data_IF_356578488971
#
_entry.id   IF_356578488971
#
_cell.length_a   1.000
_cell.length_b   1.000
_cell.length_c   1.000
_cell.angle_alpha   90.00
_cell.angle_beta   90.00
_cell.angle_gamma   90.00
#
_symmetry.space_group_name_H-M   'P 1'
#
loop_
_entity.id
_entity.type
_entity.pdbx_description
1 polymer ?
#
# COMPACT_ATOMS: atom_id res chain seq x y z
N UNK A 1 -6.61 -8.00 -17.59
CA UNK A 1 -6.74 -7.44 -16.04
C UNK A 1 -5.98 -6.37 -16.22
N UNK A 2 -6.31 -5.37 -15.57
CA UNK A 2 -5.97 -4.24 -15.39
C UNK A 2 -4.52 -3.66 -14.23
N UNK A 3 -4.07 -2.94 -14.53
CA UNK A 3 -2.96 -2.52 -13.56
C UNK A 3 -3.28 -2.16 -12.46
N UNK A 4 -4.35 -1.59 -12.03
CA UNK A 4 -5.27 -1.80 -10.51
C UNK A 4 -5.04 -2.73 -9.90
N UNK A 5 -5.81 -3.67 -11.02
CA UNK A 5 -5.78 -4.93 -10.52
C UNK A 5 -4.84 -5.92 -9.84
N UNK A 6 -3.91 -5.42 -10.50
CA UNK A 6 -2.19 -6.35 -10.45
C UNK A 6 -1.69 -5.65 -9.44
N UNK A 7 -1.75 -4.07 -8.65
CA UNK A 7 -0.94 -3.74 -7.96
C UNK A 7 -2.17 -3.98 -6.60
N UNK A 8 -3.49 -4.36 -6.38
CA UNK A 8 -4.38 -4.52 -5.86
C UNK A 8 -4.03 -5.97 -5.13
N UNK A 9 -3.56 -7.06 -6.25
CA UNK A 9 -3.41 -8.74 -6.11
C UNK A 9 -1.73 -8.42 -5.67
N UNK A 10 -1.07 -7.52 -5.22
CA UNK A 10 0.06 -7.36 -4.73
C UNK A 10 -0.01 -6.59 -3.59
N UNK A 11 -0.95 -6.10 -2.85
CA UNK A 11 -1.19 -5.57 -2.09
C UNK A 11 -1.49 -6.75 -0.82
N UNK A 12 -2.41 -7.46 -1.94
CA UNK A 12 -3.66 -8.54 -0.87
C UNK A 12 -2.54 -9.78 -0.48
N UNK A 13 -1.55 -10.20 -1.12
CA UNK A 13 -0.45 -10.81 -0.94
C UNK A 13 0.24 -10.29 0.09
N UNK A 14 0.91 -9.14 0.13
CA UNK A 14 1.38 -8.85 1.24
C UNK A 14 0.87 -8.59 2.44
N UNK A 15 -0.09 -8.67 2.63
CA UNK A 15 -1.47 -8.33 3.23
C UNK A 15 -1.66 -10.30 4.23
N UNK A 16 -1.77 -10.57 3.32
CA UNK A 16 -1.97 -12.15 3.21
C UNK A 16 -0.35 -12.58 4.12
N UNK A 17 0.72 -12.17 3.99
CA UNK A 17 1.79 -12.66 4.56
C UNK A 17 2.04 -12.18 5.97
N UNK A 18 1.01 -10.98 6.54
CA UNK A 18 1.12 -10.39 8.08
C UNK A 18 -0.05 -11.05 8.49
N UNK A 19 -0.78 -12.02 8.00
CA UNK A 19 -1.52 -12.84 8.47
C UNK A 19 -3.13 -11.49 8.50
N UNK A 20 -2.86 -10.72 7.70
CA UNK A 20 -4.38 -9.28 7.61
C UNK A 20 -4.99 -10.18 6.69
N UNK A 21 -6.17 -9.26 6.77
CA UNK A 21 -7.39 -9.36 5.73
C UNK A 21 -8.20 -8.44 6.04
N UNK A 22 -8.16 -7.60 4.30
CA UNK A 22 -8.73 -6.05 4.78
C UNK A 22 -9.40 -6.14 3.48
N UNK A 23 -10.13 -5.06 3.18
CA UNK A 23 -10.41 -4.27 1.88
C UNK A 23 -9.16 -3.45 1.50
N UNK A 24 -8.90 -3.70 0.16
CA UNK A 24 -7.78 -2.51 -0.31
C UNK A 24 -8.23 -1.53 -0.98
N UNK A 25 -8.24 -0.21 -1.04
CA UNK A 25 -8.66 0.83 -1.98
C UNK A 25 -6.90 1.24 -2.64
N UNK A 26 -7.26 1.22 -3.77
CA UNK A 26 -5.79 1.62 -5.06
C UNK A 26 -6.35 2.79 -5.40
N UNK A 27 -6.16 4.23 -5.16
CA UNK A 27 -6.31 5.12 -5.87
C UNK A 27 -5.33 5.89 -7.16
N UNK A 28 -6.16 6.56 -8.17
CA UNK A 28 -4.25 7.93 -8.44
C UNK A 28 -4.90 9.01 -7.90
N UNK A 29 -3.43 9.00 -7.51
CA UNK A 29 -3.57 10.73 -6.90
C UNK A 29 -3.57 11.60 -8.14
N UNK A 30 -4.00 12.96 -7.33
CA UNK A 30 -4.37 13.56 -8.28
C UNK A 30 -3.01 14.79 -8.77
N UNK A 31 -1.73 14.45 -8.25
CA UNK A 31 -0.41 14.72 -8.45
C UNK A 31 0.32 13.38 -8.98
N UNK A 32 1.00 13.28 -9.51
CA UNK A 32 2.11 12.70 -10.48
C UNK A 32 3.56 12.13 -9.01
N UNK A 33 3.76 13.42 -8.57
CA UNK A 33 4.59 13.38 -7.67
C UNK A 33 4.11 12.62 -6.77
N UNK A 34 3.03 12.16 -6.37
CA UNK A 34 2.75 10.83 -5.23
C UNK A 34 2.53 9.82 -6.01
N UNK A 35 2.96 9.80 -7.02
CA UNK A 35 2.98 8.22 -7.42
C UNK A 35 1.85 8.08 -8.57
N UNK A 36 2.17 6.71 -8.80
CA UNK A 36 1.15 6.21 -10.06
C UNK A 36 -0.86 5.96 -9.33
N UNK A 37 0.13 5.10 -8.36
CA UNK A 37 -1.31 4.45 -7.26
C UNK A 37 -0.73 4.85 -5.91
N UNK A 38 -1.57 5.00 -5.01
CA UNK A 38 -1.41 5.27 -4.08
C UNK A 38 -2.90 4.97 -3.18
N UNK A 39 -2.65 3.90 -1.93
CA UNK A 39 -3.26 3.70 -1.02
C UNK A 39 -3.19 3.87 0.69
N UNK A 40 -4.88 4.37 1.25
CA UNK A 40 -3.98 4.30 2.72
C UNK A 40 -4.85 3.14 3.38
N UNK A 41 -4.45 1.63 3.43
CA UNK A 41 -4.77 0.80 3.76
C UNK A 41 -4.21 0.86 5.21
N UNK A 42 -3.20 1.20 5.52
CA UNK A 42 -1.69 1.28 6.64
C UNK A 42 -2.75 1.92 7.93
N UNK A 43 -3.51 3.11 7.28
CA UNK A 43 -4.28 4.15 8.18
C UNK A 43 -5.85 3.58 8.15
N UNK A 44 -6.22 2.78 7.52
CA UNK A 44 -7.51 1.78 7.83
C UNK A 44 -7.18 1.19 9.03
N UNK A 45 -5.82 0.70 8.81
CA UNK A 45 -5.56 -0.50 10.08
C UNK A 45 -5.21 -0.48 10.76
N UNK A 46 -5.14 1.20 10.82
CA UNK A 46 -3.73 1.73 12.55
C UNK A 46 -4.72 0.90 13.93
N UNK A 47 -6.39 1.22 13.80
CA UNK A 47 -6.76 1.35 14.91
C UNK A 47 -7.21 -0.53 15.15
N UNK A 48 -7.22 -0.95 14.42
CA UNK A 48 -7.21 -2.35 14.29
C UNK A 48 -5.91 -3.24 15.05
N UNK A 49 -4.81 -3.07 14.68
CA UNK A 49 -3.73 -3.56 14.76
C UNK A 49 -3.01 -2.71 16.08
N UNK A 50 -3.71 -1.90 16.20
CA UNK A 50 -2.98 -0.58 17.68
C UNK A 50 -1.64 -0.29 17.62
N UNK A 51 -1.08 -0.22 16.27
CA UNK A 51 -0.36 0.25 15.69
C UNK A 51 -0.14 1.43 14.57
N UNK A 52 1.21 2.57 14.67
CA UNK A 52 1.13 3.40 14.34
C UNK A 52 0.34 3.25 11.80
N UNK A 53 0.29 4.21 11.56
CA UNK A 53 0.20 3.72 10.34
C UNK A 53 1.07 3.88 9.54
N UNK A 54 2.50 4.37 9.98
CA UNK A 54 3.54 4.59 9.48
C UNK A 54 4.38 2.97 9.31
N UNK A 55 4.18 2.97 10.93
CA UNK A 55 4.74 0.96 10.96
C UNK A 55 4.16 0.12 10.52
N UNK A 56 2.58 0.31 10.27
CA UNK A 56 2.24 -0.67 9.25
C UNK A 56 2.45 -0.56 7.84
N UNK A 57 2.71 0.69 7.51
CA UNK A 57 2.82 0.72 5.92
C UNK A 57 4.42 0.22 5.79
N UNK A 58 5.48 0.43 6.75
CA UNK A 58 6.87 -0.36 6.69
C UNK A 58 6.47 -2.03 6.60
N UNK A 59 5.59 -2.46 7.32
CA UNK A 59 5.87 -3.93 7.44
C UNK A 59 4.92 -4.49 6.03
N UNK A 60 4.18 -3.18 5.44
CA UNK A 60 3.34 -3.75 4.02
C UNK A 60 4.48 -3.72 3.19
N UNK A 61 4.95 -2.89 3.14
CA UNK A 61 6.31 -2.58 1.68
C UNK A 61 7.64 -3.48 1.91
N UNK A 62 7.92 -4.28 3.61
CA UNK A 62 8.96 -5.22 3.61
C UNK A 62 8.03 -6.40 2.44
N UNK A 63 6.96 -6.68 2.42
CA UNK A 63 6.22 -8.01 2.39
C UNK A 63 5.80 -7.55 0.67
N UNK A 64 5.94 -6.95 0.60
CA UNK A 64 5.12 -6.29 -1.39
C UNK A 64 6.59 -6.65 -2.20
N UNK A 65 5.76 -7.28 -3.28
CA UNK A 65 6.73 -7.56 -4.71
C UNK A 65 6.49 -6.17 -5.19
N UNK A 66 8.20 -5.97 -5.62
CA UNK A 66 8.46 -4.61 -5.33
C UNK A 66 8.39 -4.61 -7.59
N UNK A 67 8.60 -5.95 -7.63
CA UNK A 67 8.94 -5.97 -9.69
C UNK A 67 8.38 -5.06 -10.63
N UNK A 68 6.83 -4.63 -10.03
CA UNK A 68 6.51 -4.01 -11.34
C UNK A 68 6.93 -2.06 -10.87
N UNK A 69 7.28 -1.97 -9.77
CA UNK A 69 7.85 -0.67 -9.06
C UNK A 69 8.65 -0.03 -9.28
N UNK A 70 8.87 0.92 -9.78
CA UNK A 70 10.04 1.69 -9.58
C UNK A 70 10.36 2.29 -8.24
N UNK A 71 9.23 2.75 -7.74
CA UNK A 71 9.79 3.43 -6.10
C UNK A 71 8.21 2.87 -5.57
N UNK A 72 8.48 2.72 -4.22
CA UNK A 72 7.89 3.14 -3.41
C UNK A 72 8.11 3.92 -1.99
N UNK A 73 6.90 4.74 -1.49
CA UNK A 73 6.82 5.31 -0.74
C UNK A 73 6.11 5.71 0.22
N UNK A 74 5.82 5.85 1.63
CA UNK A 74 5.42 6.20 2.63
C UNK A 74 5.55 7.71 2.71
N UNK A 75 4.59 7.90 2.32
CA UNK A 75 3.71 9.88 2.65
C UNK A 75 2.36 10.37 3.28
N UNK A 76 3.03 11.33 3.67
CA UNK A 76 1.94 11.61 5.19
C UNK A 76 2.06 11.07 6.39
N UNK A 77 0.17 10.46 6.91
CA UNK A 77 0.62 9.82 7.94
C UNK A 77 0.20 8.24 7.64
N UNK A 78 0.16 7.88 6.51
CA UNK A 78 1.11 6.75 6.03
C UNK A 78 0.37 6.54 4.50
N UNK A 79 0.18 7.13 4.02
CA UNK A 79 -0.42 6.95 2.20
C UNK A 79 0.84 6.04 1.87
N UNK A 80 0.68 5.01 1.49
CA UNK A 80 1.44 3.80 0.27
C UNK A 80 1.68 4.30 -0.65
N UNK A 81 2.50 5.11 -1.59
CA UNK A 81 2.55 5.44 -3.03
C UNK A 81 3.47 4.61 -3.81
N UNK A 82 2.95 4.51 -4.94
CA UNK A 82 3.54 3.32 -5.78
C UNK A 82 4.03 3.99 -7.29
N UNK A 83 5.48 3.88 -7.78
CA UNK A 83 5.80 4.59 -8.84
C UNK A 83 6.31 3.20 -10.01
N UNK A 84 5.18 3.38 -10.74
CA UNK A 84 5.35 2.40 -11.90
C UNK A 84 6.61 2.01 -12.69
#
# INVERSE_FOLDING_TARGET
MSVRTSITSIFEAALFKLGIQAHIDISRPEFSQHGDFSTNIAMSLAKQLKKSPRAIAEDIIKNLDHKMFSKVEIAGAGFINVFL
#
